data_IF_607225549409
#
_entry.id   IF_607225549409
#
_cell.length_a   1.000
_cell.length_b   1.000
_cell.length_c   1.000
_cell.angle_alpha   90.00
_cell.angle_beta   90.00
_cell.angle_gamma   90.00
#
_symmetry.space_group_name_H-M   'P 1'
#
loop_
_entity.id
_entity.type
_entity.pdbx_description
1 polymer ?
#
# COMPACT_ATOMS: atom_id res chain seq x y z
N UNK A 1 -20.93 37.07 -25.30
CA UNK A 1 -21.35 35.85 -24.09
C UNK A 1 -21.16 34.33 -24.38
N UNK A 2 -19.83 34.25 -23.67
CA UNK A 2 -19.40 32.62 -24.13
C UNK A 2 -19.70 31.58 -22.93
N UNK A 3 -20.19 30.77 -22.52
CA UNK A 3 -20.80 29.67 -21.68
C UNK A 3 -19.47 28.61 -21.23
N UNK A 4 -19.16 28.95 -20.26
CA UNK A 4 -17.93 27.89 -19.71
C UNK A 4 -19.10 26.64 -19.11
N UNK A 5 -17.99 25.53 -20.04
CA UNK A 5 -19.16 24.20 -19.12
C UNK A 5 -17.63 23.26 -18.75
N UNK A 6 -17.67 22.24 -17.89
CA UNK A 6 -16.96 21.24 -17.86
C UNK A 6 -15.88 20.95 -16.88
N UNK A 7 -15.78 20.79 -15.64
CA UNK A 7 -15.07 20.50 -14.97
C UNK A 7 -15.38 19.04 -13.89
N UNK A 8 -16.42 18.44 -14.26
CA UNK A 8 -16.74 17.15 -13.51
C UNK A 8 -16.07 16.04 -13.45
N UNK A 9 -15.06 15.54 -14.41
CA UNK A 9 -13.97 14.79 -14.34
C UNK A 9 -13.16 14.33 -13.24
N UNK A 10 -12.47 15.07 -12.77
CA UNK A 10 -11.21 14.80 -11.93
C UNK A 10 -11.28 14.00 -11.03
N UNK A 11 -12.85 14.37 -10.14
CA UNK A 11 -12.85 13.18 -8.72
C UNK A 11 -13.08 12.11 -9.17
N UNK A 12 -13.77 11.45 -10.27
CA UNK A 12 -14.14 10.10 -10.26
C UNK A 12 -12.82 9.02 -9.99
N UNK A 13 -11.56 9.85 -11.01
CA UNK A 13 -10.17 8.87 -10.73
C UNK A 13 -9.54 8.84 -9.88
N UNK A 14 -9.40 9.79 -9.00
CA UNK A 14 -9.01 9.92 -7.07
C UNK A 14 -9.80 8.31 -6.60
N UNK A 15 -10.72 8.26 -6.63
CA UNK A 15 -11.85 7.67 -6.11
C UNK A 15 -11.48 5.99 -6.56
N UNK A 16 -11.15 5.87 -7.49
CA UNK A 16 -10.92 5.09 -8.34
C UNK A 16 -9.41 4.31 -8.04
N UNK A 17 -8.55 5.34 -7.99
CA UNK A 17 -7.27 5.07 -7.46
C UNK A 17 -7.23 4.34 -6.00
N UNK A 18 -8.22 5.59 -5.55
CA UNK A 18 -8.29 4.70 -3.21
C UNK A 18 -8.60 3.00 -3.64
N UNK A 19 -9.57 2.75 -4.20
CA UNK A 19 -10.23 1.64 -4.17
C UNK A 19 -9.32 0.77 -4.68
N UNK A 20 -8.49 1.01 -5.53
CA UNK A 20 -7.33 0.22 -6.55
C UNK A 20 -6.27 0.08 -5.43
N UNK A 21 -5.46 0.99 -4.89
CA UNK A 21 -4.56 0.86 -3.83
C UNK A 21 -4.94 -0.15 -2.77
N UNK A 22 -6.30 0.37 -2.33
CA UNK A 22 -6.59 -0.76 -1.02
C UNK A 22 -6.99 -1.91 -1.46
N UNK A 23 -7.02 -2.24 -2.42
CA UNK A 23 -7.63 -3.74 -3.35
C UNK A 23 -6.14 -4.47 -3.58
N UNK A 24 -5.08 -3.83 -3.51
CA UNK A 24 -4.04 -4.37 -4.17
C UNK A 24 -3.09 -4.37 -2.42
N UNK A 25 -3.73 -3.52 -2.04
CA UNK A 25 -2.79 -3.88 -0.03
C UNK A 25 -3.64 -4.66 0.51
N UNK A 26 -4.88 -4.74 0.27
CA UNK A 26 -5.65 -6.13 1.10
C UNK A 26 -5.22 -7.47 0.46
N UNK A 27 -5.08 -7.57 -0.55
CA UNK A 27 -4.20 -8.48 -1.57
C UNK A 27 -3.00 -9.11 -1.03
N UNK A 28 -2.57 -7.93 -0.98
CA UNK A 28 -0.96 -8.42 -0.07
C UNK A 28 -0.94 -8.81 0.89
N UNK A 29 -1.80 -8.16 1.96
CA UNK A 29 -1.50 -8.69 3.49
C UNK A 29 -2.48 -9.91 3.75
N UNK A 30 -3.24 -10.16 2.43
CA UNK A 30 -4.14 -11.74 2.86
C UNK A 30 -2.84 -12.72 2.13
N UNK A 31 -2.27 -12.52 1.11
CA UNK A 31 -0.88 -13.41 1.01
C UNK A 31 -0.10 -13.44 1.85
N UNK A 32 -0.09 -12.38 2.67
CA UNK A 32 1.49 -12.06 3.50
C UNK A 32 1.09 -12.76 4.87
N UNK A 33 -0.10 -12.89 5.47
CA UNK A 33 -0.65 -13.47 6.99
C UNK A 33 -1.56 -14.51 6.93
N UNK A 34 -2.50 -14.90 5.87
CA UNK A 34 -3.14 -15.57 5.66
C UNK A 34 -2.64 -17.16 4.98
N UNK A 35 -1.81 -16.79 3.69
CA UNK A 35 -1.44 -18.21 2.86
C UNK A 35 0.14 -17.63 3.45
N UNK A 36 1.04 -17.51 4.44
CA UNK A 36 2.50 -17.22 4.65
C UNK A 36 3.00 -18.08 3.98
N UNK A 37 3.74 -18.07 3.11
CA UNK A 37 5.24 -18.98 3.14
C UNK A 37 6.06 -19.30 4.37
N UNK A 38 6.29 -20.85 4.58
CA UNK A 38 7.10 -21.37 5.89
C UNK A 38 7.82 -20.19 6.37
N UNK A 39 8.94 -19.67 5.50
CA UNK A 39 9.82 -18.30 5.51
C UNK A 39 9.34 -17.15 6.64
N UNK A 40 8.53 -17.00 5.31
CA UNK A 40 7.69 -15.65 6.02
C UNK A 40 6.89 -15.31 7.15
N UNK A 41 6.16 -16.91 7.69
CA UNK A 41 5.13 -16.90 8.97
C UNK A 41 6.47 -17.23 9.86
N UNK A 42 7.57 -17.52 9.76
CA UNK A 42 9.07 -17.64 10.40
C UNK A 42 9.38 -16.59 11.19
N UNK A 43 9.46 -15.58 9.56
CA UNK A 43 10.36 -13.92 9.96
C UNK A 43 9.26 -13.36 11.07
N UNK A 44 7.53 -13.24 10.39
CA UNK A 44 6.78 -12.70 11.28
C UNK A 44 6.25 -13.15 12.57
N UNK A 45 6.97 -14.46 12.74
CA UNK A 45 7.07 -14.98 14.12
C UNK A 45 8.59 -14.59 15.23
N UNK A 46 9.44 -14.17 14.54
CA UNK A 46 10.71 -13.99 14.75
C UNK A 46 11.34 -12.83 15.11
N UNK A 47 9.95 -11.84 14.06
CA UNK A 47 10.78 -10.12 14.01
C UNK A 47 9.67 -9.61 14.31
N UNK A 48 9.52 -8.98 15.57
CA UNK A 48 8.52 -7.91 15.65
C UNK A 48 8.69 -6.76 15.04
N UNK A 49 9.67 -6.54 14.55
CA UNK A 49 9.67 -4.97 13.19
C UNK A 49 8.86 -5.53 11.96
N UNK A 50 9.06 -6.95 11.53
CA UNK A 50 8.51 -7.25 10.40
C UNK A 50 6.57 -7.10 10.93
N UNK A 51 6.46 -7.84 12.20
CA UNK A 51 4.61 -7.46 12.71
C UNK A 51 4.47 -5.87 12.73
N UNK A 52 5.14 -5.12 13.41
CA UNK A 52 4.59 -4.02 13.17
C UNK A 52 4.71 -3.25 12.15
N UNK A 53 5.33 -3.59 10.90
CA UNK A 53 5.01 -3.06 9.51
C UNK A 53 4.06 -3.36 8.65
N UNK A 54 3.71 -5.11 9.13
CA UNK A 54 2.37 -5.16 8.90
C UNK A 54 1.08 -4.43 9.59
N UNK A 55 1.24 -4.36 10.93
CA UNK A 55 0.19 -3.92 11.32
C UNK A 55 -0.09 -2.32 10.83
N UNK A 56 1.15 -1.31 10.61
CA UNK A 56 1.31 -0.21 10.05
C UNK A 56 0.36 -0.28 8.50
N UNK A 57 0.86 -1.46 7.92
CA UNK A 57 0.45 -1.38 6.33
C UNK A 57 -1.54 -1.62 6.56
N UNK A 58 -1.93 -2.83 7.49
CA UNK A 58 -2.93 -2.45 8.33
C UNK A 58 -3.55 -1.61 9.21
N UNK A 59 -3.44 -0.46 9.89
CA UNK A 59 -3.65 0.31 10.16
C UNK A 59 -4.11 1.55 8.35
N UNK A 60 -3.18 1.02 7.83
CA UNK A 60 -3.53 2.38 6.84
C UNK A 60 -4.40 1.92 5.88
N UNK A 61 -4.49 0.60 5.43
CA UNK A 61 -5.88 -0.33 4.90
C UNK A 61 -7.02 0.25 5.51
N UNK A 62 -7.22 0.25 6.99
CA UNK A 62 -8.08 0.60 7.58
C UNK A 62 -8.65 2.37 6.92
N UNK A 63 -8.01 2.87 7.59
CA UNK A 63 -7.86 4.02 6.85
C UNK A 63 -8.61 4.50 5.70
N UNK A 64 -8.06 3.94 4.60
CA UNK A 64 -8.39 4.11 3.21
C UNK A 64 -9.74 3.51 2.82
N UNK A 65 -10.35 2.31 4.27
CA UNK A 65 -11.35 1.62 3.96
C UNK A 65 -12.37 2.91 4.49
N UNK A 66 -12.76 3.61 5.69
CA UNK A 66 -13.54 4.82 6.14
C UNK A 66 -13.14 5.83 5.29
N UNK A 67 -12.18 6.04 4.65
CA UNK A 67 -12.63 6.80 3.22
C UNK A 67 -13.41 6.55 1.88
N UNK A 68 -13.29 5.33 1.97
CA UNK A 68 -14.11 4.45 0.67
C UNK A 68 -15.23 4.53 1.47
N UNK A 69 -16.03 4.46 2.63
CA UNK A 69 -17.48 3.93 2.92
C UNK A 69 -17.53 5.30 2.97
N UNK A 70 -17.31 6.54 3.25
CA UNK A 70 -17.53 7.43 3.44
C UNK A 70 -18.11 8.58 1.68
N UNK A 71 -16.95 7.73 1.13
CA UNK A 71 -17.35 7.77 -0.84
C UNK A 71 -18.44 7.07 -0.99
N UNK A 72 -18.73 5.91 -0.65
CA UNK A 72 -19.83 5.10 -0.89
C UNK A 72 -21.51 6.01 -0.12
N UNK A 73 -20.65 6.63 0.86
CA UNK A 73 -22.50 6.85 0.82
C UNK A 73 -22.51 8.35 -0.25
N UNK A 74 -21.94 8.70 -1.07
CA UNK A 74 -22.56 9.62 -2.06
C UNK A 74 -22.98 9.11 -2.89
N UNK A 75 -23.19 8.05 -2.82
CA UNK A 75 -23.94 7.25 -4.55
C UNK A 75 -25.30 7.27 -4.17
N UNK A 76 -25.95 7.79 -5.63
CA UNK A 76 -27.71 8.07 -5.25
C UNK A 76 -28.03 6.92 -5.58
N UNK A 77 -27.66 5.81 -6.40
CA UNK A 77 -28.11 4.91 -6.92
C UNK A 77 -28.03 3.75 -5.92
N UNK A 78 -29.93 3.58 -5.37
CA UNK A 78 -29.49 2.63 -4.48
C UNK A 78 -29.35 1.36 -4.29
N UNK A 79 -28.89 0.77 -5.71
CA UNK A 79 -28.87 -1.08 -6.08
C UNK A 79 -27.11 -0.74 -6.34
N UNK A 80 -26.16 0.13 -6.77
CA UNK A 80 -25.38 0.31 -6.71
C UNK A 80 -24.69 0.48 -5.16
N UNK A 81 -25.04 1.27 -4.64
CA UNK A 81 -24.91 1.56 -2.85
C UNK A 81 -24.87 0.34 -2.27
N UNK A 82 -26.29 -0.83 -2.18
CA UNK A 82 -26.48 -1.85 -1.35
C UNK A 82 -24.96 -2.53 -2.10
N UNK A 83 -24.76 -3.11 -2.81
CA UNK A 83 -23.10 -3.40 -3.98
C UNK A 83 -21.94 -2.99 -3.73
N UNK A 84 -21.71 -1.61 -3.09
CA UNK A 84 -20.51 -1.15 -2.86
C UNK A 84 -20.68 -0.97 -1.14
N UNK A 85 -22.06 -1.33 -0.11
CA UNK A 85 -21.50 -1.33 1.33
C UNK A 85 -21.23 -3.22 1.40
N UNK A 86 -22.20 -4.05 0.51
CA UNK A 86 -21.58 -5.31 0.92
C UNK A 86 -20.65 -5.73 0.69
N UNK A 87 -19.71 -4.96 -0.29
CA UNK A 87 -18.74 -5.25 -0.56
C UNK A 87 -17.22 -4.43 0.59
N UNK A 88 -17.76 -3.53 0.74
CA UNK A 88 -16.61 -2.79 1.73
C UNK A 88 -17.23 -3.54 3.17
N UNK A 89 -18.43 -4.21 3.23
CA UNK A 89 -18.28 -4.84 4.84
C UNK A 89 -17.81 -6.27 4.79
N UNK A 90 -18.07 -6.75 3.28
CA UNK A 90 -16.82 -7.77 3.31
C UNK A 90 -15.51 -7.94 3.72
N UNK A 91 -14.83 -6.66 3.20
CA UNK A 91 -13.45 -6.45 3.39
C UNK A 91 -13.52 -5.90 4.64
N UNK A 92 -13.95 -5.43 5.61
CA UNK A 92 -14.04 -4.70 6.93
C UNK A 92 -13.73 -6.59 7.46
N UNK A 93 -14.67 -7.50 7.76
CA UNK A 93 -14.86 -8.45 7.78
C UNK A 93 -13.35 -9.28 7.67
N UNK A 94 -12.49 -9.17 6.57
CA UNK A 94 -11.36 -9.56 6.21
C UNK A 94 -10.03 -9.31 6.76
N UNK A 95 -10.52 -7.33 7.18
CA UNK A 95 -9.31 -6.92 7.56
C UNK A 95 -9.56 -7.72 9.39
N UNK A 96 -10.44 -7.51 9.67
CA UNK A 96 -10.63 -7.86 11.17
C UNK A 96 -9.77 -9.39 11.39
N UNK A 97 -10.50 -10.19 10.54
CA UNK A 97 -9.54 -11.80 10.85
C UNK A 97 -8.39 -11.09 10.47
N UNK A 98 -7.89 -10.68 9.41
CA UNK A 98 -6.00 -10.39 9.66
C UNK A 98 -5.79 -9.94 10.74
N UNK A 99 -5.89 -9.00 11.11
CA UNK A 99 -5.90 -8.57 12.63
C UNK A 99 -6.25 -9.57 13.64
N UNK A 100 -6.55 -10.26 13.70
CA UNK A 100 -7.10 -11.49 15.04
C UNK A 100 -5.50 -12.79 14.39
N UNK A 101 -5.84 -12.71 13.05
CA UNK A 101 -4.33 -13.43 12.92
C UNK A 101 -3.05 -13.13 13.60
N UNK A 102 -3.03 -11.77 12.89
CA UNK A 102 -1.32 -11.33 13.28
C UNK A 102 -1.55 -11.53 14.67
N UNK A 103 -2.37 -10.94 15.89
CA UNK A 103 -2.54 -10.92 17.12
C UNK A 103 -1.88 -12.60 17.73
N UNK A 104 -2.49 -13.74 17.37
CA UNK A 104 -2.46 -14.77 17.48
C UNK A 104 -0.54 -15.16 16.60
N UNK A 105 -0.14 -14.96 16.16
CA UNK A 105 1.13 -14.54 15.63
C UNK A 105 2.58 -14.13 16.56
N UNK A 106 1.45 -12.95 17.20
CA UNK A 106 2.32 -12.22 17.79
C UNK A 106 2.30 -13.03 19.16
N UNK A 107 1.12 -13.18 19.91
CA UNK A 107 1.04 -14.18 21.12
C UNK A 107 1.67 -15.35 20.91
N UNK A 108 1.91 -16.09 19.89
CA UNK A 108 2.79 -17.51 19.54
C UNK A 108 4.24 -17.33 20.05
N UNK A 109 4.29 -16.15 19.57
CA UNK A 109 5.87 -16.02 19.80
C UNK A 109 6.35 -15.38 21.16
N UNK A 110 5.71 -15.39 22.00
CA UNK A 110 5.80 -15.21 23.45
C UNK A 110 5.89 -16.65 23.97
N UNK A 111 5.36 -17.51 23.86
CA UNK A 111 5.05 -18.74 24.21
C UNK A 111 6.19 -19.94 23.91
N UNK A 112 7.07 -19.61 22.81
CA UNK A 112 8.48 -20.26 22.72
C UNK A 112 9.84 -19.79 23.54
N UNK A 113 9.20 -18.79 24.08
CA UNK A 113 10.86 -18.23 25.08
C UNK A 113 11.20 -18.81 26.13
N UNK A 114 9.87 -18.91 26.40
CA UNK A 114 9.30 -19.37 28.30
C UNK A 114 9.35 -20.55 28.55
N UNK A 115 9.69 -21.77 27.45
CA UNK A 115 9.78 -23.23 27.72
C UNK A 115 11.24 -23.93 27.33
N UNK A 116 11.86 -22.86 27.50
CA UNK A 116 13.56 -23.41 27.32
C UNK A 116 14.08 -22.54 28.48
N UNK A 117 13.14 -22.88 29.65
CA UNK A 117 13.67 -23.37 31.31
C UNK A 117 13.82 -24.69 31.46
N UNK A 118 14.97 -25.52 31.43
CA UNK A 118 15.08 -26.43 32.52
C UNK A 118 16.87 -27.79 31.61
N UNK A 119 17.86 -27.37 32.06
CA UNK A 119 19.09 -28.09 32.09
C UNK A 119 20.30 -27.11 31.71
N UNK A 120 20.96 -26.25 32.84
CA UNK A 120 22.15 -26.80 33.74
C UNK A 120 22.68 -27.71 32.46
N UNK A 121 23.97 -27.04 32.63
CA UNK A 121 25.41 -27.47 32.62
C UNK A 121 26.31 -26.53 32.34
N UNK A 122 27.60 -26.21 33.02
CA UNK A 122 28.72 -26.06 33.11
C UNK A 122 29.67 -25.37 31.25
N UNK A 123 29.78 -24.15 32.17
CA UNK A 123 31.67 -23.98 31.58
C UNK A 123 31.47 -22.72 32.58
N UNK A 124 32.38 -22.90 33.46
CA UNK A 124 32.97 -21.13 34.23
C UNK A 124 34.21 -20.80 32.99
N UNK A 125 34.21 -18.59 32.34
CA UNK A 125 35.49 -18.34 32.46
C UNK A 125 35.17 -17.47 32.79
N UNK A 126 35.93 -16.70 33.80
CA UNK A 126 35.93 -15.55 34.43
C UNK A 126 36.41 -14.45 33.67
N UNK A 127 35.51 -13.79 33.71
CA UNK A 127 35.87 -12.27 33.22
C UNK A 127 35.30 -11.33 34.54
N UNK A 128 36.22 -10.34 34.62
CA UNK A 128 35.85 -9.30 35.71
C UNK A 128 35.64 -8.06 35.07
N UNK A 129 34.33 -7.43 35.11
CA UNK A 129 34.21 -5.97 35.13
C UNK A 129 33.96 -5.00 34.50
N UNK A 130 33.45 -4.28 33.84
CA UNK A 130 33.11 -2.71 33.96
C UNK A 130 31.50 -2.51 33.21
N UNK A 131 31.64 -0.82 34.45
CA UNK A 131 30.03 -0.88 35.03
C UNK A 131 29.73 0.02 33.67
N UNK A 132 28.22 -0.24 33.53
CA UNK A 132 27.75 1.16 33.03
C UNK A 132 26.15 0.34 33.31
N UNK A 133 25.50 1.31 34.48
CA UNK A 133 23.82 1.89 34.95
C UNK A 133 23.57 2.46 33.73
N UNK A 134 22.57 2.11 33.14
CA UNK A 134 21.24 2.66 33.04
C UNK A 134 19.72 1.99 32.82
N UNK A 135 19.43 1.91 33.94
CA UNK A 135 17.72 1.28 33.90
C UNK A 135 16.65 2.09 32.51
N UNK A 136 16.15 0.97 31.77
CA UNK A 136 14.58 1.61 31.34
C UNK A 136 13.72 1.35 32.23
N UNK A 137 12.67 2.59 32.53
CA UNK A 137 11.20 2.11 33.27
C UNK A 137 10.13 2.79 32.36
N UNK A 138 8.97 2.59 31.75
CA UNK A 138 8.04 3.19 31.19
C UNK A 138 7.33 3.86 31.32
N UNK A 139 6.24 3.92 30.07
CA UNK A 139 5.49 5.28 29.65
C UNK A 139 3.97 5.21 30.65
N UNK A 140 3.05 6.58 30.48
CA UNK A 140 1.75 6.20 29.75
C UNK A 140 1.57 6.92 28.68
N UNK A 141 0.38 7.00 27.62
CA UNK A 141 -0.60 7.45 26.95
C UNK A 141 -1.27 8.73 27.53
N UNK A 142 -1.93 9.43 26.85
CA UNK A 142 -3.05 9.70 26.40
C UNK A 142 -2.64 10.51 25.01
N UNK A 143 -4.13 10.81 24.42
CA UNK A 143 -4.29 11.38 23.23
C UNK A 143 -5.55 12.82 23.35
N UNK A 144 -6.27 13.66 22.67
CA UNK A 144 -6.14 13.42 21.17
C UNK A 144 -6.51 15.09 20.17
N UNK A 145 -5.74 15.46 19.56
CA UNK A 145 -5.93 17.04 18.53
C UNK A 145 -5.72 17.16 17.36
N UNK A 146 -7.30 17.50 16.66
CA UNK A 146 -8.02 17.60 15.10
C UNK A 146 -7.15 18.75 14.62
N UNK A 147 -6.21 19.26 13.52
CA UNK A 147 -6.54 19.86 12.28
C UNK A 147 -6.49 20.14 10.71
N UNK A 148 -7.46 19.75 9.79
CA UNK A 148 -7.02 20.75 8.07
C UNK A 148 -6.42 21.77 8.42
N UNK A 149 -5.76 21.81 6.39
CA UNK A 149 -6.01 21.87 5.34
C UNK A 149 -4.80 22.30 4.77
N UNK A 150 -4.35 22.41 3.24
CA UNK A 150 -5.47 22.45 2.10
C UNK A 150 -4.98 21.96 0.86
N UNK A 151 -5.39 21.96 -0.08
CA UNK A 151 -5.16 20.95 -1.50
C UNK A 151 -4.61 21.91 -2.54
N UNK A 152 -3.31 21.77 -2.97
CA UNK A 152 -3.62 22.00 -4.59
C UNK A 152 -2.94 20.89 -5.49
N UNK A 153 -3.94 20.25 -6.40
CA UNK A 153 -4.30 19.75 -7.87
C UNK A 153 -2.89 19.44 -8.63
N UNK A 154 -3.10 17.82 -9.11
CA UNK A 154 -2.72 17.12 -10.51
C UNK A 154 -3.24 17.62 -11.57
N UNK A 155 -3.11 17.35 -13.16
CA UNK A 155 -2.88 15.86 -13.25
C UNK A 155 -1.88 16.31 -14.86
N UNK A 156 -1.56 14.93 -15.56
CA UNK A 156 -2.10 13.67 -15.92
C UNK A 156 -1.13 12.73 -16.07
N UNK A 157 -1.55 11.51 -15.65
CA UNK A 157 -0.82 10.31 -16.12
C UNK A 157 -0.54 9.65 -17.22
N UNK A 158 0.26 8.68 -17.86
CA UNK A 158 0.25 7.55 -18.86
C UNK A 158 0.28 6.04 -18.19
N UNK A 159 0.03 5.59 -18.72
CA UNK A 159 -0.53 4.18 -18.27
C UNK A 159 0.03 2.77 -19.37
N UNK A 160 0.67 1.92 -18.66
CA UNK A 160 1.04 0.88 -19.83
C UNK A 160 -0.01 -0.33 -19.79
N UNK A 161 0.32 -0.70 -21.16
CA UNK A 161 -0.98 -1.84 -21.48
C UNK A 161 -0.49 -2.90 -20.89
N UNK A 162 -1.34 -3.64 -20.01
CA UNK A 162 -1.96 -5.08 -20.30
C UNK A 162 -1.99 -6.35 -20.96
N UNK A 163 -1.62 -7.25 -21.17
CA UNK A 163 -1.97 -8.43 -22.34
C UNK A 163 -3.31 -9.01 -21.59
N UNK A 164 -4.44 -9.19 -22.16
CA UNK A 164 -5.75 -9.63 -22.25
C UNK A 164 -5.67 -11.45 -22.56
N UNK A 165 -5.27 -12.23 -21.50
CA UNK A 165 -5.47 -13.44 -21.99
C UNK A 165 -6.94 -14.00 -20.97
N UNK A 166 -7.92 -14.03 -22.22
CA UNK A 166 -9.40 -14.47 -21.77
C UNK A 166 -9.28 -15.50 -22.58
N UNK A 167 -8.88 -17.03 -21.60
CA UNK A 167 -9.51 -18.43 -21.66
C UNK A 167 -11.09 -18.04 -21.55
N UNK A 168 -11.07 -18.33 -23.16
CA UNK A 168 -12.72 -19.06 -23.40
C UNK A 168 -13.25 -20.27 -23.54
N UNK A 169 -13.70 -20.93 -23.12
CA UNK A 169 -14.05 -22.00 -23.05
C UNK A 169 -14.97 -22.62 -24.27
N UNK A 170 -14.59 -23.49 -25.24
CA UNK A 170 -15.54 -23.51 -26.37
C UNK A 170 -16.24 -24.71 -26.32
N UNK A 171 -17.30 -24.93 -25.49
CA UNK A 171 -18.36 -25.68 -26.39
C UNK A 171 -19.04 -25.00 -27.18
N UNK A 172 -19.29 -25.56 -28.61
CA UNK A 172 -19.77 -25.69 -29.74
C UNK A 172 -20.07 -26.73 -30.53
N UNK A 173 -21.12 -27.52 -30.22
CA UNK A 173 -21.76 -28.13 -30.95
C UNK A 173 -23.02 -27.78 -32.58
N UNK A 174 -22.27 -28.47 -33.91
CA UNK A 174 -23.25 -28.67 -34.42
C UNK A 174 -23.95 -27.50 -35.54
N UNK A 175 -23.73 -27.73 -36.74
CA UNK A 175 -23.93 -26.98 -37.90
C UNK A 175 -22.94 -25.91 -38.55
N UNK A 176 -22.64 -26.46 -39.19
CA UNK A 176 -22.21 -25.43 -41.04
C UNK A 176 -22.07 -27.06 -42.48
N UNK A 177 -23.57 -27.55 -42.26
CA UNK A 177 -23.38 -27.18 -43.80
C UNK A 177 -23.65 -26.39 -45.01
N UNK A 178 -23.85 -26.95 -45.97
CA UNK A 178 -23.44 -25.53 -47.57
C UNK A 178 -22.23 -25.09 -47.35
N UNK A 179 -21.17 -25.65 -47.92
CA UNK A 179 -20.58 -25.61 -49.19
C UNK A 179 -20.05 -27.07 -49.79
N UNK A 180 -20.79 -26.99 -51.18
CA UNK A 180 -20.32 -28.14 -52.41
C UNK A 180 -21.63 -28.60 -52.34
N UNK A 181 -22.44 -28.23 -53.25
CA UNK A 181 -23.78 -28.78 -54.18
C UNK A 181 -23.86 -27.89 -55.71
N UNK A 182 -22.50 -28.31 -56.25
CA UNK A 182 -23.02 -27.84 -57.87
C UNK A 182 -21.76 -28.59 -58.53
N UNK A 183 -22.66 -29.33 -59.68
CA UNK A 183 -21.70 -30.51 -60.88
C UNK A 183 -22.17 -31.96 -60.36
N UNK A 184 -23.24 -32.28 -60.71
CA UNK A 184 -23.32 -33.60 -60.87
C UNK A 184 -24.05 -33.43 -62.09
N UNK A 185 -23.26 -34.13 -63.55
CA UNK A 185 -23.69 -34.24 -64.42
C UNK A 185 -22.85 -34.92 -65.54
N UNK A 186 -23.00 -36.19 -65.64
CA UNK A 186 -23.14 -37.09 -67.29
C UNK A 186 -21.79 -38.24 -66.91
N UNK A 187 -22.20 -39.07 -66.45
CA UNK A 187 -21.67 -40.44 -66.96
C UNK A 187 -20.84 -40.20 -67.99
N UNK A 188 -19.86 -41.30 -68.17
CA UNK A 188 -19.86 -42.21 -69.10
C UNK A 188 -18.45 -43.01 -68.79
N UNK A 189 -18.21 -44.13 -68.80
CA UNK A 189 -17.63 -45.43 -69.07
C UNK A 189 -15.93 -45.31 -68.90
N UNK A 190 -15.57 -46.29 -68.11
CA UNK A 190 -14.79 -47.52 -68.43
C UNK A 190 -13.44 -47.63 -68.32
N UNK A 191 -12.87 -48.87 -67.79
CA UNK A 191 -11.44 -49.50 -67.72
C UNK A 191 -10.53 -48.66 -66.49
N UNK A 192 -10.50 -49.72 -65.85
CA UNK A 192 -9.09 -49.86 -64.62
C UNK A 192 -8.32 -50.15 -65.76
N UNK A 193 -6.89 -50.13 -65.59
CA UNK A 193 -5.86 -50.57 -64.46
C UNK A 193 -5.10 -49.65 -63.97
N UNK A 194 -4.36 -49.77 -62.75
CA UNK A 194 -3.56 -49.81 -62.00
C UNK A 194 -2.41 -48.98 -62.20
N UNK A 195 -1.94 -48.37 -60.76
CA UNK A 195 -0.64 -47.55 -60.34
C UNK A 195 -0.12 -46.46 -60.99
N UNK A 196 0.22 -45.61 -60.83
CA UNK A 196 1.48 -44.47 -60.44
C UNK A 196 1.40 -43.41 -60.54
N UNK A 197 0.30 -42.57 -59.32
CA UNK A 197 0.39 -41.05 -59.44
C UNK A 197 0.48 -41.10 -57.59
N UNK A 198 1.54 -40.69 -57.29
CA UNK A 198 1.71 -40.17 -56.08
C UNK A 198 2.93 -39.27 -55.64
N UNK A 199 3.24 -38.34 -56.12
CA UNK A 199 4.01 -37.32 -55.99
C UNK A 199 2.73 -35.58 -55.96
N UNK A 200 1.84 -35.97 -55.64
CA UNK A 200 0.84 -34.93 -54.85
C UNK A 200 0.88 -34.99 -53.24
N UNK A 201 1.01 -36.13 -52.54
CA UNK A 201 0.75 -35.94 -51.31
C UNK A 201 2.70 -35.27 -50.47
N UNK A 202 3.21 -35.34 -51.18
CA UNK A 202 5.29 -35.41 -50.75
C UNK A 202 4.98 -34.18 -50.95
N UNK A 203 4.33 -33.31 -52.35
CA UNK A 203 4.80 -31.92 -52.85
C UNK A 203 4.00 -31.36 -51.80
N UNK A 204 2.85 -31.85 -51.42
CA UNK A 204 2.00 -31.18 -49.91
C UNK A 204 2.23 -30.93 -49.54
N UNK A 205 3.56 -31.60 -48.64
CA UNK A 205 3.63 -31.88 -47.54
C UNK A 205 5.31 -31.13 -47.55
N UNK A 206 5.81 -30.89 -48.54
CA UNK A 206 7.10 -29.90 -48.95
C UNK A 206 6.62 -28.90 -48.69
N UNK A 207 5.43 -28.40 -49.40
CA UNK A 207 4.75 -27.01 -49.57
C UNK A 207 4.33 -26.81 -48.23
N UNK A 208 3.53 -27.30 -47.58
CA UNK A 208 3.18 -26.80 -46.22
C UNK A 208 4.07 -26.50 -44.93
N UNK A 209 5.40 -27.40 -44.90
CA UNK A 209 6.57 -27.24 -44.38
C UNK A 209 7.09 -25.80 -44.75
N UNK A 210 7.32 -25.37 -45.64
CA UNK A 210 8.06 -24.17 -46.85
C UNK A 210 7.68 -22.64 -45.67
N UNK A 211 5.82 -23.36 -45.67
CA UNK A 211 4.79 -22.39 -45.51
C UNK A 211 4.48 -22.25 -43.96
N UNK A 212 4.91 -22.61 -43.35
CA UNK A 212 5.25 -22.96 -41.85
C UNK A 212 6.53 -22.40 -41.22
N UNK A 213 7.51 -22.63 -41.81
CA UNK A 213 8.64 -22.25 -41.72
C UNK A 213 8.96 -20.65 -42.03
N UNK A 214 8.15 -20.31 -43.13
CA UNK A 214 8.01 -18.48 -43.47
C UNK A 214 6.95 -17.89 -43.00
N UNK A 215 5.96 -18.51 -41.76
CA UNK A 215 4.91 -18.30 -40.91
C UNK A 215 6.14 -17.70 -39.22
N UNK A 216 6.50 -18.95 -38.79
CA UNK A 216 7.49 -18.88 -37.61
C UNK A 216 8.51 -17.87 -37.99
N UNK A 217 9.17 -17.76 -39.19
CA UNK A 217 10.28 -16.60 -39.39
C UNK A 217 10.03 -15.10 -39.31
N UNK A 218 8.46 -14.87 -39.80
CA UNK A 218 7.59 -13.90 -40.02
C UNK A 218 7.25 -13.45 -38.41
N UNK A 219 7.02 -14.24 -37.68
CA UNK A 219 6.42 -14.13 -36.12
C UNK A 219 7.55 -13.99 -34.99
N UNK A 220 8.86 -14.54 -35.54
CA UNK A 220 10.04 -14.32 -34.90
C UNK A 220 10.37 -12.76 -35.20
N UNK A 221 10.67 -12.38 -36.14
CA UNK A 221 10.97 -11.05 -36.59
C UNK A 221 10.21 -10.43 -36.50
N UNK A 222 8.45 -10.14 -36.20
CA UNK A 222 7.51 -9.45 -35.64
C UNK A 222 7.56 -8.99 -34.14
N UNK A 223 7.92 -10.38 -33.40
CA UNK A 223 8.08 -10.68 -31.95
C UNK A 223 9.76 -9.68 -31.73
N UNK A 224 10.45 -9.85 -32.70
CA UNK A 224 12.06 -8.68 -32.15
C UNK A 224 11.46 -7.66 -32.94
N UNK A 225 10.87 -6.90 -33.49
CA UNK A 225 10.11 -5.38 -33.50
C UNK A 225 9.63 -5.11 -32.44
N UNK A 226 8.63 -5.79 -32.11
CA UNK A 226 8.10 -5.52 -30.68
C UNK A 226 8.84 -5.43 -29.50
N UNK A 227 9.68 -6.48 -29.14
CA UNK A 227 10.43 -6.13 -28.27
C UNK A 227 11.48 -4.64 -28.06
N UNK A 228 12.32 -4.74 -29.57
CA UNK A 228 12.70 -3.12 -29.50
C UNK A 228 12.12 -2.59 -29.59
N UNK A 229 10.76 -2.07 -29.85
CA UNK A 229 9.83 -1.26 -29.76
C UNK A 229 9.70 -0.93 -28.45
N UNK A 230 9.48 -2.21 -27.62
CA UNK A 230 9.23 -1.66 -26.12
C UNK A 230 10.46 -1.60 -25.32
N UNK A 231 11.39 -1.57 -25.52
CA UNK A 231 12.64 -1.46 -25.24
C UNK A 231 13.03 -0.29 -25.66
N UNK A 232 12.64 0.65 -26.58
CA UNK A 232 12.78 1.69 -26.98
C UNK A 232 11.71 2.94 -26.32
N UNK A 233 10.58 2.06 -25.73
CA UNK A 233 9.27 2.45 -25.45
C UNK A 233 9.81 3.24 -24.03
N UNK A 234 10.35 1.74 -23.09
CA UNK A 234 10.86 1.88 -21.76
C UNK A 234 11.77 3.09 -21.79
N UNK A 235 12.93 3.09 -22.56
CA UNK A 235 14.41 4.06 -22.53
C UNK A 235 13.45 5.61 -22.82
N UNK A 236 12.48 6.05 -23.44
CA UNK A 236 12.01 6.77 -23.19
C UNK A 236 11.24 7.05 -21.78
N UNK A 237 10.58 6.32 -21.12
CA UNK A 237 9.57 6.36 -20.07
C UNK A 237 10.42 6.57 -18.55
N UNK A 238 12.37 5.90 -19.06
CA UNK A 238 12.76 6.48 -17.76
C UNK A 238 13.20 7.84 -18.12
N UNK A 239 13.71 8.38 -19.20
CA UNK A 239 13.81 9.55 -19.21
C UNK A 239 12.72 10.15 -18.66
N UNK A 240 11.70 10.53 -19.01
CA UNK A 240 10.56 11.09 -18.60
C UNK A 240 10.60 10.90 -17.10
N UNK A 241 10.98 9.54 -16.35
CA UNK A 241 10.38 9.37 -14.88
C UNK A 241 11.26 10.25 -14.14
N UNK A 242 12.84 9.92 -14.70
CA UNK A 242 13.75 10.59 -14.05
C UNK A 242 13.67 12.09 -13.51
N UNK A 243 12.88 12.91 -14.85
CA UNK A 243 12.80 14.19 -14.40
C UNK A 243 11.71 14.53 -13.28
N UNK A 244 10.67 13.47 -13.05
CA UNK A 244 10.03 13.44 -12.39
C UNK A 244 10.60 13.19 -10.75
N UNK A 245 11.26 12.23 -10.93
CA UNK A 245 11.78 11.98 -9.36
C UNK A 245 12.87 13.06 -9.02
N UNK A 246 13.33 13.75 -10.07
CA UNK A 246 14.29 14.71 -9.68
C UNK A 246 13.14 16.18 -9.01
N UNK A 247 12.16 16.33 -9.69
CA UNK A 247 11.53 16.90 -9.50
C UNK A 247 10.97 17.17 -7.73
N UNK A 248 10.55 15.52 -7.40
CA UNK A 248 10.10 14.97 -6.31
C UNK A 248 11.25 15.16 -5.32
N UNK A 249 12.37 15.14 -5.54
CA UNK A 249 13.48 14.96 -4.92
C UNK A 249 13.43 16.34 -3.65
N UNK A 250 13.29 16.78 -5.04
CA UNK A 250 13.77 18.58 -4.83
C UNK A 250 12.69 19.05 -3.84
N UNK A 251 11.73 19.00 -4.12
CA UNK A 251 10.42 19.17 -3.95
C UNK A 251 9.98 18.85 -2.22
N UNK A 252 11.06 17.25 -2.21
CA UNK A 252 10.93 16.71 -0.54
C UNK A 252 12.24 17.60 0.26
N UNK A 253 12.94 17.65 -0.21
CA UNK A 253 13.99 18.75 0.01
C UNK A 253 13.89 19.78 0.80
N UNK A 254 12.84 20.51 0.00
CA UNK A 254 11.90 21.71 0.37
C UNK A 254 11.03 21.60 1.32
N UNK A 255 10.40 20.68 1.53
CA UNK A 255 9.43 20.28 2.39
C UNK A 255 10.25 19.99 3.93
N UNK A 256 11.58 19.08 3.76
CA UNK A 256 12.55 18.79 4.44
C UNK A 256 12.92 20.36 5.39
N UNK A 257 13.14 21.14 4.66
CA UNK A 257 13.71 22.22 4.95
C UNK A 257 12.32 23.51 5.69
N UNK A 258 11.17 22.83 5.15
CA UNK A 258 10.41 23.71 5.69
C UNK A 258 9.60 23.07 7.10
N UNK A 259 9.48 22.08 7.07
CA UNK A 259 9.41 21.25 8.38
C UNK A 259 11.05 21.25 9.60
N UNK A 260 11.88 21.38 8.94
CA UNK A 260 12.94 21.61 9.98
C UNK A 260 12.98 23.25 10.71
N UNK A 261 12.28 23.92 9.69
CA UNK A 261 12.04 25.53 10.15
C UNK A 261 10.88 25.72 10.84
N UNK A 262 9.78 24.62 10.83
CA UNK A 262 8.53 24.37 11.80
C UNK A 262 8.64 23.90 13.09
N UNK A 263 9.97 22.92 12.71
CA UNK A 263 10.05 22.52 14.32
C UNK A 263 11.14 23.14 15.09
N UNK A 264 11.82 23.78 14.30
CA UNK A 264 12.62 24.67 14.84
C UNK A 264 12.05 25.80 15.70
N UNK A 265 10.49 26.32 15.49
CA UNK A 265 9.77 27.27 15.96
C UNK A 265 9.02 27.04 16.71
N UNK A 266 8.41 25.08 16.62
CA UNK A 266 7.50 24.52 17.10
C UNK A 266 8.19 24.46 18.62
N UNK A 267 9.83 23.54 18.50
CA UNK A 267 10.53 23.53 19.62
C UNK A 267 10.90 24.52 20.50
N UNK A 268 10.99 26.43 19.74
CA UNK A 268 11.32 27.38 21.01
C UNK A 268 9.34 27.53 21.65
N UNK A 269 8.59 27.34 20.86
CA UNK A 269 7.04 27.56 21.65
C UNK A 269 6.99 26.11 22.93
N UNK A 270 7.58 25.18 22.74
CA UNK A 270 7.61 24.11 23.79
C UNK A 270 8.37 24.64 24.88
N UNK A 271 9.11 25.15 24.64
CA UNK A 271 10.35 25.68 26.00
C UNK A 271 9.68 26.53 26.64
N UNK A 272 8.73 27.27 25.82
CA UNK A 272 8.43 28.46 26.66
C UNK A 272 6.72 28.26 26.89
N UNK A 273 6.02 26.66 26.46
CA UNK A 273 5.46 26.25 26.98
C UNK A 273 5.26 24.85 27.90
N UNK A 274 6.20 24.92 28.26
CA UNK A 274 6.35 23.82 29.30
C UNK A 274 7.36 24.35 30.40
N UNK A 275 7.98 25.74 30.01
CA UNK A 275 8.84 25.66 31.37
C UNK A 275 8.28 27.04 32.69
N UNK A 276 6.78 27.56 31.92
CA UNK A 276 6.50 28.66 33.03
C UNK A 276 5.77 27.75 34.20
N UNK A 277 5.33 26.63 34.25
CA UNK A 277 4.39 25.94 35.60
C UNK A 277 4.94 26.12 36.61
N UNK A 278 6.90 25.97 36.22
CA UNK A 278 7.27 25.66 38.07
C UNK A 278 7.99 27.17 38.45
N UNK A 279 8.14 28.41 37.48
CA UNK A 279 8.19 29.58 37.38
C UNK A 279 7.33 30.33 38.18
N UNK A 280 5.77 30.01 37.70
CA UNK A 280 4.72 30.56 38.18
C UNK A 280 4.36 30.40 39.84
N UNK A 281 4.74 28.78 40.01
CA UNK A 281 4.98 28.25 41.37
C UNK A 281 6.12 29.11 42.07
N UNK A 282 6.83 28.93 41.83
CA UNK A 282 7.80 29.75 42.60
C UNK A 282 7.80 31.37 42.72
N UNK A 283 7.15 31.72 41.65
CA UNK A 283 6.26 33.39 42.37
C UNK A 283 5.37 33.64 42.86
N UNK A 284 4.41 32.58 43.07
CA UNK A 284 3.27 32.78 43.73
C UNK A 284 3.91 31.97 45.24
N UNK A 285 4.56 31.40 45.73
CA UNK A 285 5.35 31.35 46.81
C UNK A 285 5.76 32.35 47.23
N UNK A 286 6.84 33.22 46.23
CA UNK A 286 7.24 34.38 46.96
C UNK A 286 6.18 35.60 47.34
N UNK A 287 5.41 35.64 46.27
CA UNK A 287 4.28 36.45 46.90
C UNK A 287 3.20 36.10 48.16
N UNK A 288 3.19 34.99 48.86
CA UNK A 288 3.07 34.27 49.94
C UNK A 288 3.77 34.54 50.90
N UNK A 289 5.13 34.56 50.65
CA UNK A 289 5.88 35.03 51.52
C UNK A 289 6.16 36.27 51.98
N UNK A 290 6.10 37.27 51.29
CA UNK A 290 6.23 38.51 51.17
C UNK A 290 5.07 38.77 52.13
N UNK A 291 3.83 38.57 51.76
CA UNK A 291 2.63 38.75 52.71
C UNK A 291 2.42 38.24 53.78
N UNK A 292 2.96 37.16 54.21
CA UNK A 292 3.57 36.25 55.71
C UNK A 292 4.57 37.55 56.32
N UNK A 293 5.46 38.21 55.87
CA UNK A 293 5.86 38.52 56.41
C UNK A 293 5.21 40.33 56.90
N UNK A 294 4.22 41.00 55.76
CA UNK A 294 3.78 42.00 55.54
C UNK A 294 2.86 42.22 56.69
N UNK A 295 2.24 40.53 56.81
CA UNK A 295 0.96 40.40 58.15
C UNK A 295 1.60 40.57 59.70
N UNK A 296 3.00 40.00 59.80
CA UNK A 296 4.24 39.84 60.90
C UNK A 296 4.50 40.98 61.40
N UNK A 297 4.82 41.93 60.53
CA UNK A 297 5.05 43.61 60.63
C UNK A 297 3.67 44.57 61.27
N UNK A 298 2.87 44.10 60.65
CA UNK A 298 1.56 44.91 61.02
C UNK A 298 0.92 44.15 62.33
N UNK A 299 1.39 42.89 62.36
CA UNK A 299 0.60 42.67 63.92
C UNK A 299 1.75 42.82 65.30
N UNK A 300 3.05 43.11 64.74
CA UNK A 300 3.95 43.70 65.45
C UNK A 300 4.28 45.41 66.03
N UNK A 301 3.92 45.97 64.55
CA UNK A 301 4.34 47.31 64.75
C UNK A 301 3.48 47.94 64.98
N UNK A 302 1.73 47.56 64.59
CA UNK A 302 0.77 48.33 65.14
C UNK A 302 0.56 48.62 66.43
N UNK A 303 0.59 46.90 67.18
CA UNK A 303 0.51 47.84 68.92
C UNK A 303 1.54 48.50 69.25
N UNK A 304 3.08 48.73 68.43
CA UNK A 304 3.48 49.84 68.87
C UNK A 304 3.48 51.23 69.27
N UNK A 305 2.35 51.21 68.05
CA UNK A 305 2.31 52.60 67.34
C UNK A 305 1.15 53.42 67.68
N UNK A 306 -0.21 52.03 68.44
CA UNK A 306 -1.16 52.63 69.68
C UNK A 306 -0.84 53.14 71.04
N UNK A 307 0.48 52.76 71.41
CA UNK A 307 0.76 53.12 72.94
C UNK A 307 1.93 54.24 73.10
N UNK A 308 1.96 55.42 72.28
CA UNK A 308 2.33 56.50 72.01
C UNK A 308 1.99 57.74 72.15
#
# INVERSE_FOLDING_TARGET
>A
MARSSTSSGAGAGAHDHTYLNFTRMVSRLQQMILNPDEETERRLRASELEREKVETNLNHARQLLVILEQDAQGIRALSKKQERQTELVRRRDLLSRLQERLQDLRDAGYTDEDDSSEGEDLIGDDTPSEDTSSQAKPSPTNSPFIYEPPIPKHPPSFQPPEPTYSLRARNHTTDRDDLFSTADAALSTGVSPRSTVAPSKKDSLLTHNRTEQEALTTSMLAMAARLKASSNAFAATLDDEKDVLDGTSRGMEKNEEGLANASKKMGTLRTMSEGRGWWGRMLLYAWIAGLMVAAVLVVFVMPKLRFR
#
